data_IF_966646449626
#
_entry.id   IF_966646449626
#
_cell.length_a   1.000
_cell.length_b   1.000
_cell.length_c   1.000
_cell.angle_alpha   90.00
_cell.angle_beta   90.00
_cell.angle_gamma   90.00
#
_symmetry.space_group_name_H-M   'P 1'
#
loop_
_entity.id
_entity.type
_entity.pdbx_description
1 polymer ?
#
# COMPACT_ATOMS: atom_id res chain seq x y z
N UNK A 1 -64.90 39.95 -8.90
CA UNK A 1 -65.68 40.87 -8.20
C UNK A 1 -65.17 39.69 -6.88
N UNK A 2 -64.27 39.99 -6.30
CA UNK A 2 -63.78 41.50 -5.02
C UNK A 2 -64.21 40.43 -3.96
N UNK A 3 -63.08 40.06 -2.98
CA UNK A 3 -62.48 41.24 -2.95
C UNK A 3 -62.07 41.50 -1.34
N UNK A 4 -60.98 41.21 -0.53
CA UNK A 4 -60.85 41.42 1.59
C UNK A 4 -60.42 40.09 1.68
N UNK A 5 -59.00 40.04 1.77
CA UNK A 5 -57.69 40.82 2.63
C UNK A 5 -58.31 41.20 4.10
N UNK A 6 -56.59 41.05 4.66
CA UNK A 6 -56.65 41.38 5.98
C UNK A 6 -56.18 40.27 7.01
N UNK A 7 -55.60 39.90 7.67
CA UNK A 7 -54.51 41.00 7.95
C UNK A 7 -52.81 40.47 8.81
N UNK A 8 -51.92 41.02 8.12
CA UNK A 8 -51.25 41.08 8.46
C UNK A 8 -50.46 42.67 9.75
N UNK A 9 -50.10 42.08 10.41
CA UNK A 9 -49.59 43.47 11.77
C UNK A 9 -48.86 42.43 13.07
N UNK A 10 -47.80 42.59 13.55
CA UNK A 10 -46.35 43.96 13.55
C UNK A 10 -45.38 43.02 13.19
N UNK A 11 -44.44 43.98 12.90
CA UNK A 11 -43.92 45.46 13.09
C UNK A 11 -42.81 44.92 14.33
N UNK A 12 -41.31 44.67 14.28
CA UNK A 12 -40.46 44.43 14.36
C UNK A 12 -39.25 45.34 13.94
N UNK A 13 -38.88 46.14 13.27
CA UNK A 13 -37.94 46.64 13.13
C UNK A 13 -36.25 46.75 13.86
N UNK A 14 -35.29 45.97 13.10
CA UNK A 14 -34.06 46.21 13.97
C UNK A 14 -33.00 46.81 12.94
N UNK A 15 -33.71 47.78 12.86
CA UNK A 15 -31.81 48.81 12.05
C UNK A 15 -31.10 48.64 13.46
N UNK A 16 -29.66 48.28 12.56
CA UNK A 16 -28.39 47.75 13.13
C UNK A 16 -27.28 47.63 12.73
N UNK A 17 -26.92 49.29 11.72
CA UNK A 17 -25.29 49.28 11.62
C UNK A 17 -24.38 48.34 11.49
N UNK A 18 -23.91 47.85 10.19
CA UNK A 18 -22.43 47.50 9.81
C UNK A 18 -21.43 48.73 10.33
N UNK A 19 -20.35 48.94 11.33
CA UNK A 19 -19.40 49.49 11.76
C UNK A 19 -18.12 48.72 11.89
N UNK A 20 -17.00 49.37 12.43
CA UNK A 20 -16.46 49.04 11.40
C UNK A 20 -14.78 47.70 11.63
N UNK A 21 -14.43 47.24 11.15
CA UNK A 21 -12.93 46.75 11.31
C UNK A 21 -11.81 48.11 11.59
N UNK A 22 -11.85 47.44 13.47
CA UNK A 22 -10.91 48.25 14.38
C UNK A 22 -9.25 47.65 14.08
N UNK A 23 -8.76 48.53 13.61
CA UNK A 23 -7.08 48.34 13.14
C UNK A 23 -6.50 48.04 14.38
N UNK A 24 -5.86 46.62 14.33
CA UNK A 24 -4.65 46.24 15.50
C UNK A 24 -3.61 46.52 14.36
N UNK A 25 -2.70 47.51 15.40
CA UNK A 25 -1.06 48.60 15.11
C UNK A 25 -0.29 47.38 14.54
N UNK A 26 0.47 48.14 14.07
CA UNK A 26 2.00 46.94 13.06
C UNK A 26 2.54 46.18 14.21
N UNK A 27 2.69 44.94 13.85
CA UNK A 27 4.30 44.49 14.56
C UNK A 27 5.31 44.97 14.04
N UNK A 28 6.69 44.93 15.06
CA UNK A 28 7.77 46.40 14.74
C UNK A 28 8.36 45.04 13.26
N UNK A 29 9.54 45.75 12.57
CA UNK A 29 9.96 45.09 11.35
C UNK A 29 11.32 43.75 12.04
N UNK A 30 11.25 42.89 11.87
CA UNK A 30 12.13 41.95 11.88
C UNK A 30 13.12 42.32 10.95
N UNK A 31 14.33 42.33 12.01
CA UNK A 31 15.69 42.76 11.14
C UNK A 31 16.01 41.77 9.76
N UNK A 32 16.22 42.13 9.02
CA UNK A 32 16.61 41.50 7.64
C UNK A 32 18.45 41.17 8.45
N UNK A 33 18.50 40.64 9.01
CA UNK A 33 20.22 39.47 9.07
C UNK A 33 20.39 39.29 7.47
N UNK A 34 21.21 40.12 7.09
CA UNK A 34 22.39 39.92 5.85
C UNK A 34 23.04 38.29 6.68
N UNK A 35 22.76 37.27 6.42
CA UNK A 35 23.53 36.38 6.05
C UNK A 35 24.36 36.20 4.99
N UNK A 36 25.42 36.35 4.54
CA UNK A 36 26.30 36.48 3.84
C UNK A 36 26.18 34.82 2.46
N UNK A 37 26.19 34.91 1.57
CA UNK A 37 26.54 33.86 0.83
C UNK A 37 27.80 33.31 1.08
N UNK A 38 27.83 31.64 1.62
CA UNK A 38 28.89 30.85 1.74
C UNK A 38 28.85 30.42 0.25
N UNK A 39 30.34 30.39 0.03
CA UNK A 39 30.20 30.24 -1.97
C UNK A 39 29.96 28.66 -1.41
N UNK A 40 29.34 28.24 -2.81
CA UNK A 40 28.88 27.02 -3.59
C UNK A 40 30.34 26.46 -3.86
N UNK A 41 31.08 25.51 -2.86
CA UNK A 41 32.41 24.87 -3.86
C UNK A 41 31.27 23.65 -3.85
N UNK A 42 31.61 22.66 -5.47
CA UNK A 42 31.05 21.63 -5.85
C UNK A 42 31.80 20.80 -5.29
N UNK A 43 30.75 19.45 -4.92
CA UNK A 43 32.38 18.34 -4.44
C UNK A 43 31.74 18.00 -3.00
N UNK A 44 30.97 18.01 -2.31
CA UNK A 44 30.52 17.02 -1.28
C UNK A 44 29.31 16.06 -1.34
N UNK A 45 29.41 14.69 -1.23
CA UNK A 45 28.07 13.92 -1.53
C UNK A 45 27.17 14.16 0.16
N UNK A 46 26.38 14.00 0.54
CA UNK A 46 25.20 14.58 1.76
C UNK A 46 26.08 12.81 2.65
N UNK A 47 26.99 13.16 3.84
CA UNK A 47 27.46 12.19 4.78
C UNK A 47 26.50 11.41 5.41
N UNK A 48 25.40 11.49 5.28
CA UNK A 48 24.51 10.79 5.90
C UNK A 48 23.97 8.91 5.02
N UNK A 49 24.62 8.84 3.70
CA UNK A 49 24.86 7.58 3.07
C UNK A 49 26.42 6.68 3.29
N UNK A 50 27.12 7.73 3.94
CA UNK A 50 28.30 7.35 4.17
C UNK A 50 28.16 6.21 5.73
N UNK A 51 27.45 6.68 6.51
CA UNK A 51 26.83 5.65 7.81
C UNK A 51 25.68 4.56 7.22
N UNK A 52 25.72 4.25 6.12
CA UNK A 52 25.09 3.17 5.92
C UNK A 52 25.38 2.08 4.79
N UNK A 53 26.55 3.17 4.32
CA UNK A 53 27.25 2.50 3.54
C UNK A 53 28.86 2.29 3.80
N UNK A 54 28.78 2.04 5.21
CA UNK A 54 30.34 2.03 6.34
C UNK A 54 30.28 0.58 5.93
N UNK A 55 31.20 -0.20 5.44
CA UNK A 55 31.82 -1.25 4.98
C UNK A 55 31.25 -2.28 6.39
N UNK A 56 30.40 -3.01 6.46
CA UNK A 56 29.76 -3.86 7.47
C UNK A 56 29.53 -5.28 6.05
N UNK A 57 30.73 -6.14 5.88
CA UNK A 57 30.71 -7.07 5.47
C UNK A 57 29.17 -7.38 4.46
N UNK A 58 28.31 -6.24 3.38
CA UNK A 58 27.31 -6.42 3.18
C UNK A 58 27.37 -6.45 1.81
N UNK A 59 28.03 -7.39 1.35
CA UNK A 59 28.51 -7.17 0.01
C UNK A 59 28.05 -8.46 -0.75
N UNK A 60 28.10 -9.05 -1.82
CA UNK A 60 28.40 -10.20 -2.64
C UNK A 60 30.10 -10.81 -2.33
N UNK A 61 30.08 -11.35 -0.67
CA UNK A 61 30.94 -12.19 -0.46
C UNK A 61 31.62 -13.14 -1.87
N UNK A 62 32.32 -12.56 -2.40
CA UNK A 62 33.42 -13.74 -3.23
C UNK A 62 33.54 -14.95 -2.59
N UNK A 63 32.28 -15.75 -2.71
CA UNK A 63 32.43 -17.74 -2.38
C UNK A 63 33.19 -17.61 -3.96
N UNK A 64 34.72 -17.88 -3.54
CA UNK A 64 35.13 -18.43 -4.84
C UNK A 64 34.24 -19.58 -5.21
N UNK A 65 34.45 -19.31 -6.73
CA UNK A 65 33.86 -20.22 -7.81
C UNK A 65 34.73 -21.35 -7.94
N UNK A 66 34.79 -22.27 -6.83
CA UNK A 66 35.31 -23.77 -7.12
C UNK A 66 33.88 -24.45 -7.31
N UNK A 67 34.26 -25.11 -8.35
CA UNK A 67 33.49 -26.01 -9.23
C UNK A 67 33.18 -27.30 -7.75
N UNK A 68 32.60 -27.46 -7.54
CA UNK A 68 32.19 -28.49 -6.60
C UNK A 68 32.03 -29.82 -6.95
N UNK A 69 32.71 -30.42 -7.47
CA UNK A 69 33.37 -31.76 -8.08
C UNK A 69 32.79 -32.87 -7.41
N UNK A 70 32.30 -32.66 -6.10
CA UNK A 70 31.51 -34.20 -5.71
C UNK A 70 30.43 -32.88 -4.80
N UNK A 71 28.98 -33.37 -5.18
CA UNK A 71 27.85 -33.19 -4.16
C UNK A 71 27.83 -34.29 -3.40
N UNK A 72 28.59 -34.54 -2.44
CA UNK A 72 28.76 -35.62 -1.64
C UNK A 72 27.40 -34.77 -0.35
N UNK A 73 25.95 -35.49 -0.66
CA UNK A 73 25.02 -35.20 0.28
C UNK A 73 25.91 -34.23 1.59
N UNK A 74 25.39 -33.27 2.24
CA UNK A 74 25.70 -32.96 3.79
C UNK A 74 24.49 -33.50 3.82
N UNK A 75 24.40 -34.70 4.67
CA UNK A 75 24.11 -35.21 5.39
C UNK A 75 23.30 -34.01 6.37
N UNK A 76 21.69 -34.76 6.33
CA UNK A 76 20.35 -34.28 6.80
C UNK A 76 21.76 -33.74 8.32
N UNK A 77 22.13 -32.89 9.06
CA UNK A 77 22.40 -32.50 10.08
C UNK A 77 21.36 -32.90 10.75
N UNK A 78 21.37 -33.86 12.07
CA UNK A 78 20.00 -34.16 12.36
C UNK A 78 18.75 -32.67 13.07
N UNK A 79 18.08 -32.43 12.22
CA UNK A 79 16.86 -32.31 12.92
C UNK A 79 16.39 -33.20 14.19
N UNK A 80 16.86 -34.06 14.33
CA UNK A 80 16.44 -35.13 15.63
C UNK A 80 17.09 -34.55 16.79
N UNK A 81 15.61 -33.16 17.28
CA UNK A 81 15.71 -33.04 19.28
C UNK A 81 15.26 -31.31 18.72
N UNK A 82 15.04 -30.71 17.61
CA UNK A 82 14.21 -29.53 17.33
C UNK A 82 12.64 -30.06 17.93
N UNK A 83 12.42 -29.93 19.46
CA UNK A 83 11.13 -29.50 19.73
C UNK A 83 10.38 -29.09 18.64
N UNK A 84 9.12 -29.13 17.55
CA UNK A 84 8.42 -29.03 16.58
C UNK A 84 8.17 -27.49 17.46
N UNK A 85 8.70 -26.25 16.86
CA UNK A 85 8.59 -25.22 17.63
C UNK A 85 6.78 -24.87 17.34
N UNK A 86 6.28 -24.75 18.65
CA UNK A 86 4.68 -24.24 18.73
C UNK A 86 4.72 -23.25 17.62
N UNK A 87 3.69 -23.33 16.09
CA UNK A 87 3.54 -22.67 14.92
C UNK A 87 3.11 -21.06 15.48
N UNK A 88 3.89 -20.38 15.16
CA UNK A 88 3.66 -19.03 15.10
C UNK A 88 2.28 -19.07 15.12
N UNK A 89 1.64 -17.89 15.90
CA UNK A 89 0.16 -17.98 15.48
C UNK A 89 -0.43 -17.89 13.67
N UNK A 90 -1.36 -18.54 13.83
CA UNK A 90 -1.19 -18.45 12.42
C UNK A 90 -1.88 -16.80 12.26
N UNK A 91 -1.52 -15.66 11.50
CA UNK A 91 -1.90 -14.20 11.72
C UNK A 91 -3.61 -14.37 11.59
N UNK A 92 -4.07 -13.98 12.16
CA UNK A 92 -5.08 -14.04 12.56
C UNK A 92 -6.55 -14.23 11.71
N UNK A 93 -6.69 -15.47 11.45
CA UNK A 93 -7.86 -15.80 10.69
C UNK A 93 -8.66 -15.67 11.55
N UNK A 94 -9.66 -14.93 11.54
CA UNK A 94 -10.83 -14.83 12.68
C UNK A 94 -11.45 -16.76 12.00
N UNK A 95 -11.85 -17.09 13.67
CA UNK A 95 -11.80 -18.74 13.73
C UNK A 95 -13.00 -18.48 13.05
N UNK A 96 -13.59 -19.89 12.72
CA UNK A 96 -14.89 -20.18 12.14
C UNK A 96 -15.72 -19.50 11.06
N UNK A 97 -16.02 -19.24 10.07
CA UNK A 97 -17.40 -18.77 9.30
C UNK A 97 -16.98 -17.49 9.03
N UNK A 98 -16.16 -16.84 9.11
CA UNK A 98 -16.36 -15.72 7.93
C UNK A 98 -15.16 -15.53 6.52
N UNK A 99 -15.39 -15.25 5.55
CA UNK A 99 -15.32 -15.22 4.13
C UNK A 99 -14.44 -13.38 3.98
N UNK A 100 -13.64 -13.69 4.00
CA UNK A 100 -12.33 -12.43 4.04
C UNK A 100 -12.67 -12.06 2.71
N UNK A 101 -12.74 -10.27 3.52
CA UNK A 101 -12.90 -9.84 2.16
C UNK A 101 -11.84 -8.92 1.79
N UNK A 102 -11.58 -8.88 0.36
CA UNK A 102 -10.21 -8.39 -0.03
C UNK A 102 -10.64 -6.69 -1.17
N UNK A 103 -10.17 -5.84 -0.91
CA UNK A 103 -10.01 -4.84 -1.76
C UNK A 103 -8.64 -5.15 -2.48
N UNK A 104 -8.75 -5.58 -4.04
CA UNK A 104 -8.05 -5.78 -4.84
C UNK A 104 -7.43 -4.32 -5.61
N UNK A 105 -6.26 -3.72 -5.15
CA UNK A 105 -5.66 -2.48 -5.90
C UNK A 105 -4.78 -2.85 -6.74
N UNK A 106 -5.78 -2.46 -8.40
CA UNK A 106 -4.63 -3.56 -9.35
C UNK A 106 -5.02 -4.35 -9.87
N UNK A 107 -6.32 -4.47 -10.00
CA UNK A 107 -6.88 -5.84 -10.25
C UNK A 107 -6.61 -6.27 -11.70
N UNK A 108 -6.57 -5.96 -12.52
CA UNK A 108 -5.92 -6.33 -13.73
C UNK A 108 -4.86 -6.28 -14.35
N UNK A 109 -3.97 -5.79 -13.72
CA UNK A 109 -2.37 -5.97 -13.24
C UNK A 109 -2.13 -7.48 -13.19
N UNK A 110 -0.81 -7.79 -13.34
CA UNK A 110 -0.14 -9.24 -13.12
C UNK A 110 -0.63 -9.65 -11.85
N UNK A 111 -0.31 -8.68 -10.57
CA UNK A 111 -0.66 -9.82 -9.35
C UNK A 111 -1.80 -9.30 -9.03
N UNK A 112 -2.55 -8.64 -9.23
CA UNK A 112 -4.11 -8.31 -9.22
C UNK A 112 -4.76 -9.51 -9.78
N UNK A 113 -4.55 -9.99 -11.11
CA UNK A 113 -4.76 -11.49 -11.94
C UNK A 113 -4.52 -12.60 -10.94
N UNK A 114 -3.17 -12.81 -10.53
CA UNK A 114 -2.87 -13.68 -9.46
C UNK A 114 -3.65 -13.69 -8.60
N UNK A 115 -3.95 -12.80 -7.50
CA UNK A 115 -4.79 -12.38 -6.58
C UNK A 115 -6.28 -12.98 -6.53
N UNK A 116 -6.57 -12.61 -7.62
CA UNK A 116 -7.86 -13.28 -8.20
C UNK A 116 -7.88 -14.91 -8.75
N UNK A 117 -6.80 -15.44 -9.15
CA UNK A 117 -6.42 -16.99 -9.04
C UNK A 117 -7.02 -17.26 -7.96
N UNK A 118 -5.91 -16.76 -6.47
CA UNK A 118 -6.00 -17.49 -5.39
C UNK A 118 -7.54 -17.43 -4.55
N UNK A 119 -7.99 -16.34 -4.90
CA UNK A 119 -9.89 -16.31 -4.60
C UNK A 119 -10.58 -16.95 -5.15
N UNK A 120 -10.01 -17.33 -6.10
CA UNK A 120 -10.96 -19.00 -7.30
C UNK A 120 -10.65 -19.70 -6.74
N UNK A 121 -9.89 -20.15 -6.29
CA UNK A 121 -9.41 -21.44 -5.59
C UNK A 121 -9.66 -21.50 -4.06
N UNK A 122 -10.46 -20.56 -3.64
CA UNK A 122 -10.71 -20.82 -1.91
C UNK A 122 -11.88 -19.76 -2.05
N UNK A 123 -12.99 -19.48 -2.56
CA UNK A 123 -14.45 -19.22 -2.44
C UNK A 123 -14.91 -19.05 -1.14
N UNK A 124 -14.36 -19.73 -0.17
CA UNK A 124 -15.35 -20.58 0.92
C UNK A 124 -14.56 -19.42 1.95
N UNK A 125 -13.28 -19.20 2.14
CA UNK A 125 -12.44 -18.42 2.72
C UNK A 125 -12.09 -16.79 2.38
N UNK A 126 -12.67 -16.87 0.82
CA UNK A 126 -11.52 -15.20 0.12
C UNK A 126 -13.30 -15.11 -0.89
N UNK A 127 -13.28 -13.74 -0.39
CA UNK A 127 -14.32 -12.89 -1.32
C UNK A 127 -13.41 -11.62 -1.66
N UNK A 128 -14.21 -10.87 -3.07
CA UNK A 128 -13.55 -9.86 -3.30
C UNK A 128 -15.02 -8.70 -3.02
N UNK A 129 -14.48 -7.66 -1.89
CA UNK A 129 -15.24 -6.77 -1.68
C UNK A 129 -15.01 -5.43 -2.79
N UNK A 130 -14.23 -5.40 -3.05
CA UNK A 130 -14.10 -4.12 -3.85
C UNK A 130 -12.59 -4.31 -4.56
N UNK A 131 -13.14 -3.52 -6.24
CA UNK A 131 -11.45 -3.79 -6.64
C UNK A 131 -11.16 -2.22 -7.20
N UNK A 132 -9.82 -2.22 -7.81
CA UNK A 132 -9.36 -1.00 -7.86
C UNK A 132 -8.42 -0.84 -9.41
N UNK A 133 -8.52 -0.34 -10.14
CA UNK A 133 -7.24 -0.34 -11.28
C UNK A 133 -7.21 1.51 -11.74
N UNK A 134 -6.10 1.35 -12.73
CA UNK A 134 -6.04 2.50 -13.59
C UNK A 134 -6.78 2.72 -14.60
N UNK A 135 -7.74 2.35 -15.51
CA UNK A 135 -8.52 2.35 -16.24
C UNK A 135 -8.18 2.34 -17.52
N UNK A 136 -7.24 1.18 -17.53
CA UNK A 136 -6.51 0.84 -19.43
C UNK A 136 -7.50 -0.11 -20.01
N UNK A 137 -8.01 -1.05 -19.15
CA UNK A 137 -8.86 -1.67 -19.49
C UNK A 137 -10.60 -1.59 -18.74
N UNK A 138 -11.56 -1.03 -18.94
CA UNK A 138 -12.24 -0.40 -18.20
C UNK A 138 -13.54 -2.49 -18.28
N UNK A 139 -13.15 -2.86 -19.72
CA UNK A 139 -14.34 -4.01 -19.75
C UNK A 139 -14.04 -5.14 -18.96
N UNK A 140 -12.40 -5.32 -19.19
CA UNK A 140 -11.74 -6.32 -18.43
C UNK A 140 -12.36 -6.07 -17.05
N UNK A 141 -11.82 -4.70 -16.34
CA UNK A 141 -12.97 -4.69 -15.25
C UNK A 141 -13.66 -4.96 -14.57
N UNK A 142 -14.82 -4.23 -15.43
CA UNK A 142 -16.43 -4.53 -15.61
C UNK A 142 -16.90 -5.93 -15.73
N UNK A 143 -15.80 -6.76 -16.36
CA UNK A 143 -16.25 -8.48 -16.61
C UNK A 143 -15.78 -9.12 -15.07
N UNK A 144 -14.74 -8.28 -14.33
CA UNK A 144 -13.98 -8.67 -13.04
C UNK A 144 -14.70 -8.38 -11.50
N UNK A 145 -15.51 -7.59 -12.04
CA UNK A 145 -16.58 -6.95 -10.98
C UNK A 145 -18.06 -7.36 -10.52
N UNK A 146 -18.71 -8.12 -12.07
CA UNK A 146 -19.81 -9.07 -12.38
C UNK A 146 -19.09 -10.44 -11.79
N UNK A 147 -18.29 -10.71 -11.91
CA UNK A 147 -17.87 -12.40 -11.65
C UNK A 147 -17.55 -12.29 -10.30
N UNK A 148 -17.13 -11.61 -9.80
CA UNK A 148 -16.45 -11.95 -8.43
C UNK A 148 -17.47 -11.08 -7.19
N UNK A 149 -18.60 -10.05 -7.83
CA UNK A 149 -19.91 -9.72 -7.07
C UNK A 149 -19.26 -8.40 -6.40
N UNK A 150 -17.93 -8.08 -6.75
CA UNK A 150 -17.19 -7.02 -5.95
C UNK A 150 -18.45 -5.90 -5.89
N UNK A 151 -18.61 -4.93 -4.56
CA UNK A 151 -19.68 -3.94 -4.08
C UNK A 151 -18.99 -2.72 -4.84
N UNK A 152 -18.04 -2.56 -4.64
CA UNK A 152 -17.36 -1.23 -5.47
C UNK A 152 -16.39 -0.98 -6.19
N UNK A 153 -16.15 -0.27 -6.97
CA UNK A 153 -14.70 -0.30 -8.23
C UNK A 153 -14.25 1.18 -8.65
N UNK A 154 -13.11 1.49 -7.93
CA UNK A 154 -12.54 2.14 -8.32
C UNK A 154 -11.84 2.68 -9.28
N UNK A 155 -11.88 3.43 -9.85
CA UNK A 155 -11.29 3.66 -11.53
C UNK A 155 -10.10 5.14 -11.44
N UNK A 156 -8.75 4.75 -11.90
CA UNK A 156 -8.12 6.34 -11.38
C UNK A 156 -9.12 7.39 -12.89
N UNK A 157 -8.85 7.00 -13.61
CA UNK A 157 -9.21 7.29 -14.99
C UNK A 157 -11.30 7.90 -14.99
N UNK A 158 -11.30 8.88 -14.88
CA UNK A 158 -12.93 9.03 -14.99
C UNK A 158 -13.81 8.66 -16.41
N UNK A 159 -12.75 8.31 -17.42
CA UNK A 159 -13.68 8.30 -18.68
C UNK A 159 -13.92 6.90 -18.49
N UNK A 160 -13.24 5.84 -18.14
CA UNK A 160 -12.73 4.48 -17.68
C UNK A 160 -13.91 3.96 -17.04
N UNK A 161 -14.41 4.91 -15.91
CA UNK A 161 -15.15 4.79 -14.73
C UNK A 161 -16.32 5.09 -15.36
N UNK A 162 -16.97 5.65 -16.27
CA UNK A 162 -17.88 5.91 -17.01
C UNK A 162 -18.06 4.67 -17.92
N UNK A 163 -17.37 4.02 -18.46
CA UNK A 163 -17.05 2.70 -18.55
C UNK A 163 -17.83 1.97 -18.16
N UNK A 164 -17.22 1.61 -17.22
CA UNK A 164 -17.34 0.42 -16.31
C UNK A 164 -19.17 0.93 -15.64
N UNK A 165 -19.14 1.65 -15.06
CA UNK A 165 -20.62 2.30 -14.46
C UNK A 165 -21.77 1.99 -15.87
N UNK A 166 -21.52 2.31 -16.88
CA UNK A 166 -22.65 1.65 -18.03
C UNK A 166 -22.61 0.29 -17.88
N UNK A 167 -21.57 -0.42 -17.72
CA UNK A 167 -21.57 -1.97 -17.49
C UNK A 167 -21.94 -2.55 -16.64
N UNK A 168 -21.96 -1.85 -15.73
CA UNK A 168 -22.46 -3.14 -14.07
C UNK A 168 -23.65 -2.56 -13.74
N UNK A 169 -24.92 -2.86 -13.18
CA UNK A 169 -25.42 -2.73 -12.10
C UNK A 169 -26.01 -1.84 -11.65
N UNK A 170 -26.90 -0.95 -11.27
CA UNK A 170 -26.88 0.43 -10.33
C UNK A 170 -26.41 0.06 -8.78
N UNK A 171 -26.37 -1.03 -8.51
CA UNK A 171 -26.11 -1.60 -7.01
C UNK A 171 -24.43 -1.24 -6.69
N UNK A 172 -23.67 -1.29 -7.83
CA UNK A 172 -22.03 -1.48 -7.62
C UNK A 172 -21.76 -0.27 -7.75
N UNK A 173 -21.10 0.42 -6.56
CA UNK A 173 -20.37 1.71 -6.47
C UNK A 173 -19.57 1.79 -7.51
N UNK A 174 -19.59 2.81 -9.06
CA UNK A 174 -18.52 2.97 -9.58
C UNK A 174 -18.11 4.29 -9.46
N UNK A 175 -16.56 5.01 -8.33
CA UNK A 175 -16.03 5.93 -8.25
C UNK A 175 -14.79 6.11 -9.02
N UNK A 176 -14.10 7.26 -8.91
CA UNK A 176 -13.62 7.72 -9.78
C UNK A 176 -12.26 8.53 -8.93
N UNK A 177 -10.74 9.03 -9.85
CA UNK A 177 -9.63 9.72 -9.30
C UNK A 177 -9.21 8.79 -8.05
N UNK A 178 -8.15 9.28 -7.28
CA UNK A 178 -7.37 9.26 -6.12
C UNK A 178 -7.90 8.74 -4.97
N UNK A 179 -8.75 9.25 -4.35
CA UNK A 179 -10.06 9.10 -3.41
C UNK A 179 -10.38 7.93 -3.39
N UNK A 180 -11.00 7.44 -4.62
CA UNK A 180 -12.03 6.83 -4.66
C UNK A 180 -11.02 5.35 -4.49
N UNK A 181 -9.69 4.95 -4.37
CA UNK A 181 -8.64 4.04 -4.46
C UNK A 181 -9.01 3.99 -2.94
N UNK A 182 -8.86 5.05 -2.48
CA UNK A 182 -8.69 4.86 -0.50
C UNK A 182 -10.01 4.83 0.30
N UNK A 183 -11.10 4.74 -0.35
CA UNK A 183 -12.24 4.73 -0.52
C UNK A 183 -12.52 3.13 -0.59
N UNK A 184 -11.83 2.48 -1.69
CA UNK A 184 -12.02 1.17 -1.93
C UNK A 184 -11.10 0.40 -1.04
N UNK A 185 -10.47 0.99 -0.70
CA UNK A 185 -9.18 0.09 0.30
C UNK A 185 -9.71 0.02 1.96
N UNK A 186 -10.77 1.14 2.02
CA UNK A 186 -11.12 1.48 3.88
C UNK A 186 -12.33 1.11 3.84
N UNK A 187 -13.34 0.54 2.58
CA UNK A 187 -14.46 0.03 2.81
C UNK A 187 -14.72 -1.02 3.49
N UNK A 188 -15.96 -1.02 4.29
CA UNK A 188 -16.97 -1.61 5.47
C UNK A 188 -16.14 -3.42 5.18
N UNK A 189 -16.93 -3.61 3.89
CA UNK A 189 -16.55 -5.07 4.22
C UNK A 189 -14.83 -5.67 3.50
N UNK A 190 -14.29 -4.45 3.50
CA UNK A 190 -12.59 -5.26 3.19
C UNK A 190 -11.88 -5.39 4.81
N UNK A 191 -11.83 -6.52 4.79
CA UNK A 191 -11.09 -7.24 5.61
C UNK A 191 -9.18 -6.69 5.25
N UNK A 192 -8.59 -6.58 3.85
CA UNK A 192 -7.44 -6.77 3.52
C UNK A 192 -7.20 -6.67 2.51
N UNK A 193 -6.24 -6.04 1.91
CA UNK A 193 -5.85 -4.96 1.09
C UNK A 193 -4.98 -5.92 -0.08
N UNK A 194 -4.86 -5.85 -0.93
CA UNK A 194 -4.04 -6.34 -1.69
C UNK A 194 -3.08 -5.28 -3.09
N UNK A 195 -2.21 -4.53 -1.91
CA UNK A 195 -1.75 -3.17 -2.82
C UNK A 195 -0.74 -3.93 -3.90
N UNK A 196 -1.52 -3.44 -5.34
CA UNK A 196 0.09 -4.00 -6.43
C UNK A 196 -0.80 -2.65 -7.10
N UNK A 197 -1.00 -1.89 -7.31
CA UNK A 197 -0.63 -0.67 -7.74
C UNK A 197 0.68 -0.13 -7.76
N UNK A 198 1.33 -0.01 -9.01
CA UNK A 198 3.13 0.13 -9.30
C UNK A 198 3.29 2.17 -8.43
N UNK A 199 4.05 2.37 -8.24
CA UNK A 199 4.62 3.21 -7.94
C UNK A 199 4.23 4.13 -6.76
N UNK A 200 4.43 5.51 -6.32
CA UNK A 200 3.71 6.12 -5.20
C UNK A 200 2.34 6.38 -5.07
N UNK A 201 1.98 6.40 -6.32
CA UNK A 201 0.41 6.58 -6.24
C UNK A 201 -0.68 5.34 -5.18
N UNK A 202 0.37 4.30 -5.29
CA UNK A 202 -0.39 3.27 -4.07
C UNK A 202 -0.56 3.57 -2.64
N UNK A 203 0.60 4.52 -2.53
CA UNK A 203 0.87 4.79 -0.76
C UNK A 203 -0.55 5.27 -0.30
N UNK A 204 -1.66 6.60 -0.66
CA UNK A 204 -2.34 6.78 -0.12
C UNK A 204 -3.22 5.62 0.23
N UNK A 205 -3.89 4.84 -0.32
CA UNK A 205 -4.70 3.91 0.04
C UNK A 205 -4.11 2.79 0.86
N UNK A 206 -2.59 2.36 0.86
CA UNK A 206 -2.33 2.02 1.99
C UNK A 206 -1.75 1.98 3.19
N UNK A 207 -1.89 4.03 3.21
CA UNK A 207 -1.44 4.27 4.63
C UNK A 207 -3.23 4.22 4.91
N UNK A 208 -3.93 4.71 4.22
CA UNK A 208 -5.42 4.76 4.53
C UNK A 208 -5.91 3.24 5.66
N UNK A 209 -5.90 2.14 4.65
CA UNK A 209 -6.14 0.75 5.02
C UNK A 209 -5.15 0.30 6.29
N UNK A 210 -4.33 0.72 6.39
CA UNK A 210 -3.03 0.44 7.81
C UNK A 210 -3.98 1.38 8.79
N UNK A 211 -4.30 2.40 8.25
CA UNK A 211 -5.13 3.23 9.51
C UNK A 211 -6.23 3.31 10.72
N UNK A 212 -6.98 2.47 9.60
CA UNK A 212 -8.53 1.56 9.66
C UNK A 212 -8.17 0.32 10.38
N UNK A 213 -6.90 -0.02 10.59
CA UNK A 213 -6.80 -1.78 11.19
C UNK A 213 -6.24 -2.48 10.31
N UNK A 214 -7.05 -2.51 8.70
CA UNK A 214 -7.16 -3.46 8.04
C UNK A 214 -5.29 -4.07 7.52
N UNK A 215 -5.49 -5.39 7.44
CA UNK A 215 -4.34 -5.83 6.27
C UNK A 215 -3.78 -5.63 4.87
N UNK A 216 -2.89 -6.04 5.28
CA UNK A 216 -2.31 -5.46 3.92
C UNK A 216 -1.33 -6.42 3.05
N UNK A 217 -1.56 -6.96 2.41
CA UNK A 217 -0.72 -8.10 1.38
C UNK A 217 -0.02 -6.93 0.21
N UNK A 218 1.01 -6.56 0.75
CA UNK A 218 1.71 -5.40 -0.41
C UNK A 218 2.77 -6.15 -1.65
N UNK A 219 2.33 -6.11 -2.80
CA UNK A 219 3.25 -5.71 -3.83
C UNK A 219 4.12 -4.61 -4.39
N UNK A 220 3.43 -3.90 -4.17
CA UNK A 220 4.27 -2.64 -4.21
C UNK A 220 5.85 -2.23 -3.29
N UNK A 221 7.09 -2.42 -3.50
CA UNK A 221 7.90 -2.61 -2.52
C UNK A 221 8.23 -0.51 -2.44
N UNK A 222 8.36 -0.07 -3.64
CA UNK A 222 8.61 0.98 -3.72
C UNK A 222 7.84 1.90 -2.73
N UNK A 223 6.56 1.54 -2.08
CA UNK A 223 6.32 1.98 -0.66
C UNK A 223 6.72 2.23 0.31
N UNK A 224 7.16 0.85 0.91
CA UNK A 224 8.15 0.75 1.61
C UNK A 224 9.59 1.30 1.56
N UNK A 225 10.08 1.43 0.37
CA UNK A 225 11.15 2.48 0.21
C UNK A 225 10.92 3.33 0.80
N UNK A 226 9.92 4.41 0.60
CA UNK A 226 9.54 5.56 0.96
C UNK A 226 8.83 6.09 2.04
N UNK A 227 8.61 5.59 2.55
CA UNK A 227 7.63 5.24 3.40
C UNK A 227 7.63 4.35 4.44
N UNK A 228 8.50 3.25 4.41
CA UNK A 228 8.59 2.18 5.49
C UNK A 228 8.40 2.57 6.90
N UNK A 229 9.36 3.63 7.79
CA UNK A 229 8.86 3.58 8.88
C UNK A 229 7.68 4.28 9.20
N UNK A 230 6.83 5.04 8.18
CA UNK A 230 5.80 5.22 8.45
C UNK A 230 4.97 4.65 8.84
N UNK A 231 5.13 3.61 7.73
CA UNK A 231 3.76 2.16 7.20
C UNK A 231 4.20 1.18 8.85
N UNK A 232 5.46 1.42 9.08
CA UNK A 232 5.35 0.04 10.31
C UNK A 232 4.80 0.94 11.43
N UNK A 233 4.82 1.89 12.11
CA UNK A 233 4.56 2.43 12.82
C UNK A 233 3.10 2.92 12.87
N UNK A 234 2.75 2.60 11.78
CA UNK A 234 1.15 2.77 11.49
C UNK A 234 0.48 1.36 11.55
N UNK A 235 1.05 0.57 11.13
CA UNK A 235 0.63 -0.90 11.33
C UNK A 235 1.09 -1.51 12.72
N UNK A 236 2.16 -0.85 13.84
CA UNK A 236 2.17 -1.46 14.98
C UNK A 236 0.98 -0.69 15.98
N UNK A 237 0.49 0.91 15.34
CA UNK A 237 -0.21 1.20 16.31
C UNK A 237 -1.90 0.66 16.29
N UNK A 238 -1.79 0.67 14.74
CA UNK A 238 -3.25 0.19 14.74
C UNK A 238 -3.45 -1.76 14.87
N UNK A 239 -2.45 -2.06 14.72
CA UNK A 239 -2.44 -3.52 15.28
C UNK A 239 -2.86 -4.12 13.61
N UNK A 240 -2.58 -3.80 12.38
CA UNK A 240 -2.46 -4.17 11.39
C UNK A 240 -1.52 -4.99 10.67
N UNK A 241 -1.91 -5.69 10.32
CA UNK A 241 -0.41 -6.43 9.80
C UNK A 241 -0.08 -6.45 7.97
N UNK A 242 1.09 -5.84 8.08
CA UNK A 242 1.82 -5.82 6.46
C UNK A 242 2.38 -7.17 6.28
N UNK A 243 1.91 -7.87 4.99
CA UNK A 243 2.11 -9.14 4.68
C UNK A 243 3.22 -8.85 3.55
N UNK A 244 4.16 -9.04 3.27
CA UNK A 244 4.87 -9.03 1.73
C UNK A 244 4.51 -10.07 0.77
N UNK A 245 4.19 -9.37 -0.64
CA UNK A 245 4.30 -9.98 -1.52
C UNK A 245 4.99 -10.29 -2.41
N UNK A 246 5.88 -9.31 -2.86
CA UNK A 246 7.03 -9.23 -3.44
C UNK A 246 8.10 -10.72 -3.03
N UNK A 247 8.23 -11.67 -4.12
CA UNK A 247 8.60 -13.16 -4.32
C UNK A 247 10.08 -12.75 -3.16
N UNK A 248 10.94 -12.44 -3.02
CA UNK A 248 11.87 -12.92 -2.09
C UNK A 248 12.21 -12.11 -0.65
N UNK A 249 10.92 -11.41 -0.93
CA UNK A 249 10.53 -10.76 0.63
C UNK A 249 9.49 -11.54 1.15
N UNK A 250 8.25 -12.33 0.51
CA UNK A 250 7.85 -13.08 0.77
C UNK A 250 8.79 -14.86 1.23
N UNK A 251 9.13 -15.03 0.39
CA UNK A 251 10.16 -16.24 0.62
C UNK A 251 10.99 -16.06 2.22
N UNK A 252 11.57 -14.89 2.43
CA UNK A 252 12.53 -14.45 3.82
C UNK A 252 11.04 -14.37 4.72
N UNK A 253 9.88 -13.88 4.84
CA UNK A 253 8.76 -14.02 5.62
C UNK A 253 8.40 -15.63 6.14
N UNK A 254 8.39 -16.49 4.63
CA UNK A 254 7.80 -17.73 5.10
C UNK A 254 8.94 -18.63 5.96
N UNK A 255 10.64 -18.02 5.61
CA UNK A 255 11.47 -18.72 6.74
C UNK A 255 11.58 -18.52 7.70
N UNK A 256 11.50 -16.93 8.23
CA UNK A 256 11.25 -16.66 9.69
C UNK A 256 10.52 -17.16 10.12
N UNK A 257 9.25 -17.97 10.01
CA UNK A 257 7.63 -18.59 10.56
C UNK A 257 8.60 -19.95 11.26
N UNK A 258 9.44 -20.25 10.64
CA UNK A 258 10.14 -21.71 11.39
C UNK A 258 10.63 -21.59 12.32
N UNK A 259 11.62 -20.06 13.13
CA UNK A 259 12.02 -20.24 13.86
C UNK A 259 11.86 -19.09 14.67
N UNK A 260 12.68 -18.27 15.46
CA UNK A 260 12.60 -17.27 16.57
C UNK A 260 14.01 -16.58 15.65
N UNK A 261 13.52 -15.23 15.63
CA UNK A 261 14.65 -13.78 14.85
C UNK A 261 15.65 -13.97 15.62
N UNK A 262 15.81 -14.83 17.08
CA UNK A 262 17.31 -14.08 17.16
C UNK A 262 18.17 -15.68 16.74
N UNK A 263 17.61 -16.69 16.11
CA UNK A 263 18.03 -17.34 15.03
C UNK A 263 18.71 -17.30 14.09
N UNK A 264 18.08 -15.93 13.61
CA UNK A 264 18.69 -15.87 12.45
C UNK A 264 19.95 -15.00 12.24
N UNK A 265 20.97 -16.02 11.30
CA UNK A 265 22.23 -15.59 11.35
C UNK A 265 22.96 -14.55 10.17
N UNK A 266 21.69 -14.80 8.97
CA UNK A 266 22.04 -13.87 7.45
C UNK A 266 20.70 -14.18 6.69
N UNK A 267 20.67 -13.15 5.88
CA UNK A 267 19.42 -12.55 5.56
C UNK A 267 20.16 -13.07 3.97
N UNK A 268 19.93 -14.20 2.93
CA UNK A 268 20.42 -14.25 1.22
C UNK A 268 18.97 -14.06 0.74
N UNK A 269 19.48 -12.49 0.04
CA UNK A 269 18.43 -12.36 -1.10
C UNK A 269 18.77 -12.52 -2.53
N UNK A 270 17.81 -13.47 -3.02
CA UNK A 270 18.22 -13.61 -4.43
C UNK A 270 17.89 -12.66 -5.74
N UNK A 271 18.50 -12.32 -6.46
CA UNK A 271 18.15 -11.84 -7.92
C UNK A 271 18.45 -12.73 -9.07
N UNK A 272 17.63 -12.70 -10.55
CA UNK A 272 17.60 -13.24 -11.56
C UNK A 272 18.82 -12.76 -12.51
N UNK A 273 19.34 -11.80 -12.27
CA UNK A 273 20.63 -10.76 -12.87
C UNK A 273 19.64 -10.18 -14.08
N UNK A 274 18.47 -10.37 -14.21
CA UNK A 274 18.06 -9.49 -15.14
C UNK A 274 18.25 -10.53 -16.57
N UNK A 275 17.77 -9.42 -18.07
CA UNK A 275 18.32 -9.92 -19.57
C UNK A 275 19.29 -9.36 -19.58
N UNK A 276 20.22 -8.52 -19.04
CA UNK A 276 21.96 -7.93 -18.87
C UNK A 276 23.04 -8.53 -17.88
N UNK A 277 22.27 -9.65 -17.32
CA UNK A 277 23.34 -10.39 -16.31
C UNK A 277 24.59 -11.02 -16.97
N UNK A 278 24.50 -11.08 -18.55
CA UNK A 278 25.80 -11.30 -19.43
C UNK A 278 26.06 -10.48 -20.20
N UNK A 279 25.45 -9.53 -19.99
CA UNK A 279 26.22 -8.50 -20.98
C UNK A 279 27.34 -8.14 -20.53
N UNK A 280 28.51 -7.50 -21.41
CA UNK A 280 29.54 -7.68 -21.10
C UNK A 280 29.38 -5.36 -21.53
N UNK A 281 30.14 -4.74 -20.66
CA UNK A 281 30.04 -3.25 -20.10
C UNK A 281 30.10 -2.51 -21.25
N UNK A 282 31.30 -3.27 -22.33
CA UNK A 282 31.99 -2.43 -23.17
C UNK A 282 31.11 -2.68 -24.65
N UNK A 283 29.89 -2.72 -24.65
CA UNK A 283 28.53 -3.38 -25.95
C UNK A 283 27.43 -3.07 -24.91
#
# INVERSE_FOLDING_TARGET
>A
MGGRDRGLRHLGRLDGGLEPLAARSPRPPVARGRRRHRDCRPDRRPGRIDLEAGSRRQGLEHDPPRPRRHPRSHGRHDLRGAHAPAAPPPGRFPGDALTLGLSLLGATGSIGRSALEVVRHHPDRLRVATLAAQGRKPEELAALARETGARMVAVIDPRAADTVRRALPSDVVVASGPQALVDAATHPEVDRVVAAIVGAAGLPPVHAALAAGKGVALANKESMVVAGPLLRALAAATGAEIVPVDSEHSALHQALRGGRAAEVRRLLLTASGGPFLRRDGAT
#
